data_IF_259008835915
#
_entry.id   IF_259008835915
#
_cell.length_a   1.000
_cell.length_b   1.000
_cell.length_c   1.000
_cell.angle_alpha   90.00
_cell.angle_beta   90.00
_cell.angle_gamma   90.00
#
_symmetry.space_group_name_H-M   'P 1'
#
loop_
_entity.id
_entity.type
_entity.pdbx_description
1 polymer ?
#
# COMPACT_ATOMS: atom_id res chain seq x y z
N UNK A 1 26.89 -4.70 -11.01
CA UNK A 1 26.48 -3.86 -10.16
C UNK A 1 26.58 -4.53 -8.83
N UNK A 2 26.94 -4.12 -7.94
CA UNK A 2 27.50 -5.03 -6.32
C UNK A 2 25.40 -5.09 -5.97
N UNK A 3 25.53 -6.32 -4.98
CA UNK A 3 24.24 -6.24 -3.95
C UNK A 3 23.97 -5.68 -3.08
N UNK A 4 24.85 -4.56 -2.59
CA UNK A 4 24.77 -3.32 -1.88
C UNK A 4 24.40 -2.41 -2.51
N UNK A 5 24.91 -1.77 -4.07
CA UNK A 5 24.66 -0.67 -4.87
C UNK A 5 23.34 -1.17 -4.90
N UNK A 6 22.56 -2.38 -5.28
CA UNK A 6 20.88 -2.68 -5.34
C UNK A 6 19.87 -2.37 -4.44
N UNK A 7 20.41 -2.62 -3.08
CA UNK A 7 20.42 -2.77 -1.74
C UNK A 7 19.81 -1.31 -1.61
N UNK A 8 20.88 -0.43 -2.09
CA UNK A 8 20.83 1.38 -2.04
C UNK A 8 20.06 1.82 -2.67
N UNK A 9 19.97 1.64 -3.83
CA UNK A 9 19.08 2.02 -5.27
C UNK A 9 17.12 2.07 -4.58
N UNK A 10 17.16 0.30 -4.31
CA UNK A 10 15.52 -0.03 -3.76
C UNK A 10 15.58 0.61 -2.70
N UNK A 11 16.54 1.36 -1.56
CA UNK A 11 15.84 2.35 -0.73
C UNK A 11 15.53 3.41 -0.65
N UNK A 12 16.76 3.84 -1.66
CA UNK A 12 16.07 5.16 -1.78
C UNK A 12 15.12 5.39 -3.19
N UNK A 13 14.63 4.28 -3.69
CA UNK A 13 13.58 4.44 -4.36
C UNK A 13 12.25 4.12 -3.06
N UNK A 14 12.47 3.39 -2.43
CA UNK A 14 11.66 2.97 -1.27
C UNK A 14 11.11 4.37 -0.63
N UNK A 15 12.19 5.51 -0.16
CA UNK A 15 11.91 6.62 0.52
C UNK A 15 11.49 7.37 0.19
N UNK A 16 11.21 7.57 -1.55
CA UNK A 16 10.70 8.31 -2.24
C UNK A 16 8.96 8.13 -2.37
N UNK A 17 8.58 6.39 -2.14
CA UNK A 17 7.36 5.67 -2.32
C UNK A 17 6.77 6.33 -0.95
N UNK A 18 7.64 6.59 0.28
CA UNK A 18 7.28 6.63 1.71
C UNK A 18 6.55 8.13 1.34
N UNK A 19 7.60 9.10 0.93
CA UNK A 19 7.48 10.47 0.89
C UNK A 19 6.28 10.71 -0.14
N UNK A 20 5.83 10.54 -1.30
CA UNK A 20 5.02 10.38 -1.76
C UNK A 20 3.69 9.86 -1.28
N UNK A 21 3.52 8.62 -0.43
CA UNK A 21 2.54 8.45 0.22
C UNK A 21 1.85 9.22 1.39
N UNK A 22 2.67 9.66 1.52
CA UNK A 22 3.02 11.18 2.80
C UNK A 22 2.31 12.45 2.40
N UNK A 23 3.12 12.44 1.18
CA UNK A 23 2.16 13.74 0.56
C UNK A 23 1.03 13.48 0.07
N UNK A 24 0.36 12.26 -0.49
CA UNK A 24 -1.31 11.75 -0.74
C UNK A 24 -1.93 11.99 0.83
N UNK A 25 -1.16 11.40 1.68
CA UNK A 25 -2.69 11.80 2.94
C UNK A 25 -2.26 13.46 3.36
N UNK A 26 -1.36 14.22 3.43
CA UNK A 26 -1.86 15.48 3.49
C UNK A 26 -2.73 16.28 2.81
N UNK A 27 -2.90 15.49 1.26
CA UNK A 27 -4.00 15.89 0.48
C UNK A 27 -3.17 16.80 -0.59
N UNK A 28 -1.76 16.87 -0.82
CA UNK A 28 -1.18 17.37 -1.93
C UNK A 28 -0.94 16.57 -3.60
N UNK A 29 -1.13 15.26 -3.45
CA UNK A 29 -1.12 14.56 -4.22
C UNK A 29 -2.87 13.00 -4.62
N UNK A 30 -3.12 12.35 -5.63
CA UNK A 30 -3.56 11.51 -5.27
C UNK A 30 -2.95 10.44 -5.51
N UNK A 31 -3.84 9.23 -4.77
CA UNK A 31 -3.17 8.01 -4.79
C UNK A 31 -2.51 7.28 -5.97
N UNK A 32 -3.10 7.39 -7.04
CA UNK A 32 -2.40 7.62 -8.38
C UNK A 32 -0.86 7.71 -8.44
N UNK A 33 -1.00 8.86 -7.84
CA UNK A 33 0.24 9.44 -8.15
C UNK A 33 1.90 8.25 -8.06
N UNK A 34 1.44 7.47 -6.74
CA UNK A 34 2.53 6.40 -6.04
C UNK A 34 2.63 5.34 -7.95
N UNK A 35 1.70 5.04 -8.47
CA UNK A 35 2.02 4.09 -9.50
C UNK A 35 2.73 5.14 -10.87
N UNK A 36 2.00 6.08 -10.99
CA UNK A 36 2.81 7.09 -11.82
C UNK A 36 4.26 6.58 -11.86
N UNK A 37 4.61 7.17 -10.77
CA UNK A 37 6.26 7.36 -10.62
C UNK A 37 6.74 6.52 -10.23
N UNK A 38 6.36 5.48 -9.26
CA UNK A 38 7.10 4.37 -8.57
C UNK A 38 7.27 2.95 -9.58
N UNK A 39 6.00 2.65 -10.30
CA UNK A 39 5.94 1.71 -10.62
C UNK A 39 6.01 1.44 -12.07
N UNK A 40 6.96 0.65 -12.31
CA UNK A 40 6.96 -0.23 -14.43
C UNK A 40 5.67 -0.42 -14.75
N UNK A 41 6.02 0.00 -16.41
CA UNK A 41 4.84 0.01 -16.97
C UNK A 41 3.68 -1.53 -16.63
N UNK A 42 4.33 -2.97 -17.16
CA UNK A 42 4.17 -3.89 -16.52
C UNK A 42 4.09 -4.31 -15.21
N UNK A 43 4.06 -3.48 -14.12
CA UNK A 43 4.11 -3.54 -13.07
C UNK A 43 2.86 -4.85 -12.57
N UNK A 44 2.75 -5.82 -10.95
CA UNK A 44 2.06 -6.18 -10.84
C UNK A 44 1.58 -5.60 -9.53
N UNK A 45 0.68 -5.33 -8.86
CA UNK A 45 0.18 -5.44 -7.35
C UNK A 45 -1.13 -5.80 -7.28
N UNK A 46 -0.81 -7.05 -5.49
CA UNK A 46 -1.52 -7.81 -5.17
C UNK A 46 -2.40 -7.37 -3.78
N UNK A 47 -3.74 -7.36 -3.82
CA UNK A 47 -4.25 -6.59 -2.61
C UNK A 47 -5.32 -7.86 -1.95
N UNK A 48 -5.01 -7.85 -0.71
CA UNK A 48 -6.13 -9.49 -0.12
C UNK A 48 -7.33 -9.23 -0.25
N UNK A 49 -8.00 -8.01 -0.68
CA UNK A 49 -9.34 -7.87 -0.51
C UNK A 49 -9.81 -7.47 -2.12
N UNK A 50 -8.81 -6.39 -3.21
CA UNK A 50 -9.19 -6.14 -4.12
C UNK A 50 -8.44 -6.87 -4.88
N UNK A 51 -7.47 -8.21 -4.71
CA UNK A 51 -7.17 -9.13 -5.57
C UNK A 51 -5.96 -8.55 -6.45
N UNK A 52 -5.33 -9.26 -7.89
CA UNK A 52 -4.23 -8.47 -8.88
C UNK A 52 -4.88 -7.51 -9.66
N UNK A 53 -4.07 -6.60 -9.90
CA UNK A 53 -3.77 -5.51 -10.74
C UNK A 53 -2.31 -5.99 -11.86
N UNK A 54 -2.81 -5.80 -12.69
CA UNK A 54 -1.58 -6.25 -13.75
C UNK A 54 -1.62 -4.65 -14.77
N UNK A 55 -0.35 -3.98 -15.34
CA UNK A 55 0.43 -2.83 -15.50
C UNK A 55 0.15 -1.86 -14.49
N UNK A 56 0.64 -0.52 -14.80
CA UNK A 56 0.82 0.90 -14.30
C UNK A 56 -0.45 1.35 -14.13
N UNK A 57 -1.48 1.48 -15.08
CA UNK A 57 -2.83 2.12 -15.00
C UNK A 57 -3.81 1.49 -14.75
N UNK A 58 -3.75 0.18 -14.56
CA UNK A 58 -4.48 -0.92 -13.51
C UNK A 58 -4.15 -0.33 -12.07
N UNK A 59 -2.95 -0.53 -11.90
CA UNK A 59 -2.53 0.10 -10.84
C UNK A 59 -3.33 1.15 -9.63
N UNK A 60 -3.08 2.59 -11.19
CA UNK A 60 -3.46 3.47 -10.75
C UNK A 60 -4.86 3.94 -10.24
N UNK A 61 -5.52 2.78 -10.98
CA UNK A 61 -7.22 2.97 -10.75
C UNK A 61 -7.19 2.62 -9.57
N UNK A 62 -6.67 1.24 -9.10
CA UNK A 62 -7.00 0.75 -8.15
C UNK A 62 -6.49 1.38 -6.76
N UNK A 63 -5.26 1.90 -6.77
CA UNK A 63 -5.23 2.98 -5.73
C UNK A 63 -6.02 4.12 -5.54
N UNK A 64 -6.89 5.15 -6.73
CA UNK A 64 -7.48 5.66 -6.27
C UNK A 64 -8.74 5.37 -6.06
N UNK A 65 -9.68 3.98 -6.02
CA UNK A 65 -10.90 3.43 -5.65
C UNK A 65 -10.43 2.92 -4.62
N UNK A 66 -9.64 2.25 -4.05
CA UNK A 66 -9.57 1.48 -2.94
C UNK A 66 -9.58 2.50 -1.47
N UNK A 67 -8.50 3.89 -2.60
CA UNK A 67 -8.44 4.45 -1.34
C UNK A 67 -10.23 5.73 -1.03
N UNK A 68 -10.93 5.59 -1.91
CA UNK A 68 -11.92 6.58 -1.79
C UNK A 68 -12.76 6.34 -0.68
N UNK A 69 -12.78 7.52 -0.14
CA UNK A 69 -13.75 7.45 0.96
C UNK A 69 -13.38 6.98 2.51
N UNK A 70 -12.39 6.32 2.55
CA UNK A 70 -11.13 6.56 3.71
C UNK A 70 -10.53 7.67 4.45
N UNK A 71 -11.42 8.88 4.49
CA UNK A 71 -10.83 9.84 5.20
C UNK A 71 -10.49 10.28 6.00
N UNK A 72 -9.16 10.20 6.75
CA UNK A 72 -8.77 10.34 7.64
C UNK A 72 -7.73 9.04 8.29
N UNK A 73 -8.04 8.15 7.43
CA UNK A 73 -7.09 6.73 7.24
C UNK A 73 -5.58 7.20 6.72
N UNK A 74 -4.60 6.96 8.41
CA UNK A 74 -2.90 6.94 7.72
C UNK A 74 -2.43 5.15 8.15
N UNK A 75 -1.11 5.11 6.80
CA UNK A 75 -0.33 4.21 7.10
C UNK A 75 1.02 4.62 7.59
N UNK A 76 1.18 4.82 9.14
CA UNK A 76 2.74 4.69 9.87
C UNK A 76 3.50 3.82 9.53
N UNK A 77 4.50 3.79 9.29
CA UNK A 77 5.54 2.80 9.30
C UNK A 77 6.27 2.18 9.99
N UNK A 78 6.17 0.99 10.79
CA UNK A 78 7.33 1.14 12.21
C UNK A 78 8.42 0.74 11.94
N UNK A 79 8.70 -0.13 10.44
CA UNK A 79 10.19 -0.27 10.28
C UNK A 79 10.11 -0.70 8.46
N UNK A 80 11.05 -0.81 8.22
CA UNK A 80 11.31 -1.63 6.37
C UNK A 80 12.58 -2.31 6.56
N UNK A 81 12.80 -3.43 5.83
CA UNK A 81 14.30 -4.18 5.62
C UNK A 81 14.03 -4.21 3.76
N UNK A 82 15.55 -3.67 3.35
CA UNK A 82 15.97 -4.13 2.06
C UNK A 82 16.98 -4.84 2.00
N UNK A 83 16.94 -5.60 1.23
CA UNK A 83 18.09 -6.91 0.38
C UNK A 83 17.92 -7.13 -1.01
N UNK A 84 19.03 -6.49 -1.62
CA UNK A 84 19.05 -6.83 -3.47
C UNK A 84 18.13 -6.03 -3.59
N UNK A 85 16.65 -6.34 -3.99
CA UNK A 85 15.91 -6.01 -4.55
C UNK A 85 14.30 -5.90 -4.11
N UNK A 86 14.62 -6.45 -2.54
CA UNK A 86 13.48 -7.03 -1.78
C UNK A 86 13.31 -5.70 -1.29
N UNK A 87 12.32 -5.46 -0.83
CA UNK A 87 11.64 -4.35 0.47
C UNK A 87 10.82 -5.31 1.16
N UNK A 88 10.76 -5.18 2.48
CA UNK A 88 9.85 -5.37 3.31
C UNK A 88 9.43 -4.48 4.05
N UNK A 89 7.95 -3.92 4.44
CA UNK A 89 7.47 -2.79 5.15
C UNK A 89 6.78 -3.62 6.03
N UNK A 90 6.57 -3.70 7.20
CA UNK A 90 5.87 -3.34 8.23
C UNK A 90 5.27 -1.78 8.85
N UNK A 91 3.79 -1.87 8.63
CA UNK A 91 3.17 -0.57 9.02
C UNK A 91 1.93 -0.66 9.25
N UNK A 92 0.94 0.09 9.52
CA UNK A 92 -0.03 0.39 10.56
C UNK A 92 -1.01 0.67 10.05
N UNK A 93 -2.20 -0.55 9.24
CA UNK A 93 -3.34 0.35 9.15
C UNK A 93 -4.53 1.05 9.78
N UNK A 94 -4.07 2.36 10.22
CA UNK A 94 -4.97 3.18 11.29
C UNK A 94 -5.98 3.90 10.63
N UNK A 95 -7.22 3.67 11.64
CA UNK A 95 -8.56 3.77 11.56
C UNK A 95 -8.64 5.39 12.10
N UNK A 96 -9.12 6.67 11.75
CA UNK A 96 -9.57 7.70 13.15
C UNK A 96 -10.21 7.41 14.06
N UNK A 97 -9.85 7.92 15.02
CA UNK A 97 -10.29 7.94 16.53
C UNK A 97 -9.30 6.83 17.25
N UNK A 98 -9.72 6.61 18.49
CA UNK A 98 -8.62 6.39 19.58
C UNK A 98 -9.78 4.61 19.96
N UNK A 99 -9.73 3.94 20.92
CA UNK A 99 -10.07 3.21 22.23
C UNK A 99 -10.47 4.25 23.48
N UNK A 100 -11.13 3.19 24.27
CA UNK A 100 -11.27 4.17 25.10
C UNK A 100 -10.29 4.79 26.01
N UNK A 101 -9.10 3.49 26.02
CA UNK A 101 -8.16 4.03 26.83
C UNK A 101 -7.15 4.77 25.89
N UNK A 102 -7.65 5.20 25.09
CA UNK A 102 -6.46 6.47 23.66
C UNK A 102 -5.91 5.73 23.26
N UNK A 103 -5.61 4.72 22.95
CA UNK A 103 -4.84 3.79 21.83
C UNK A 103 -5.11 3.96 20.58
N UNK A 104 -4.41 4.09 19.90
CA UNK A 104 -4.89 4.17 18.49
C UNK A 104 -5.79 2.69 17.58
N UNK A 105 -6.66 2.85 17.34
CA UNK A 105 -7.52 1.97 16.09
C UNK A 105 -6.65 1.26 15.09
N UNK A 106 -5.84 0.48 15.08
CA UNK A 106 -5.27 -0.08 13.99
C UNK A 106 -4.84 -1.49 14.02
N UNK A 107 -4.80 -1.90 12.52
CA UNK A 107 -4.22 -3.10 12.17
C UNK A 107 -2.76 -3.23 11.70
N UNK A 108 -2.38 -4.72 11.86
CA UNK A 108 -0.96 -4.45 11.19
C UNK A 108 -0.87 -4.77 9.49
N UNK A 109 0.24 -4.29 8.25
CA UNK A 109 0.32 -4.37 7.50
C UNK A 109 1.55 -4.84 7.08
N UNK A 110 1.66 -5.35 6.00
CA UNK A 110 2.81 -5.74 5.40
C UNK A 110 3.00 -5.88 4.19
N UNK A 111 3.83 -5.02 3.42
CA UNK A 111 3.98 -4.50 2.21
C UNK A 111 5.48 -5.53 1.87
N UNK A 112 5.32 -6.18 0.28
CA UNK A 112 6.58 -6.85 -0.27
C UNK A 112 6.62 -6.41 -1.67
N UNK A 113 7.86 -5.27 -1.96
CA UNK A 113 8.34 -4.98 -3.22
C UNK A 113 9.52 -5.77 -3.67
N UNK A 114 8.90 -5.53 -5.23
CA UNK A 114 10.47 -6.29 -6.08
C UNK A 114 10.87 -4.86 -6.42
N UNK A 115 12.17 -4.12 -6.50
CA UNK A 115 12.59 -2.92 -7.25
C UNK A 115 13.20 -3.64 -8.28
N UNK A 116 12.88 -3.00 -9.85
CA UNK A 116 13.13 -3.36 -10.79
C UNK A 116 14.04 -2.46 -11.63
N UNK A 117 14.79 -1.03 -11.06
CA UNK A 117 15.94 -0.71 -11.56
C UNK A 117 15.04 0.83 -11.78
N UNK A 118 15.86 1.68 -11.95
CA UNK A 118 15.69 2.98 -12.71
C UNK A 118 14.76 3.84 -11.58
N UNK A 119 14.73 3.62 -10.11
CA UNK A 119 13.76 4.07 -9.12
C UNK A 119 12.43 3.73 -9.44
N UNK A 120 12.08 2.61 -9.90
CA UNK A 120 10.73 1.89 -9.96
C UNK A 120 10.62 0.68 -9.58
N UNK A 121 9.68 0.09 -8.65
CA UNK A 121 8.80 -1.26 -8.62
C UNK A 121 8.12 -2.32 -9.71
N UNK A 122 8.21 -3.25 -9.85
CA UNK A 122 7.57 -4.22 -10.77
C UNK A 122 6.98 -4.68 -10.10
N UNK A 123 6.85 -4.99 -8.95
CA UNK A 123 5.61 -6.02 -7.72
C UNK A 123 5.75 -5.09 -6.49
N UNK A 124 4.44 -5.62 -6.02
CA UNK A 124 3.90 -5.15 -5.12
C UNK A 124 2.85 -6.21 -4.11
N UNK A 125 3.53 -6.57 -2.88
CA UNK A 125 2.20 -7.63 -2.58
C UNK A 125 1.77 -6.70 -0.87
N UNK A 126 0.70 -6.70 -0.82
CA UNK A 126 0.12 -6.20 0.47
C UNK A 126 -0.39 -7.01 1.32
N UNK A 127 -0.04 -7.49 2.07
CA UNK A 127 -0.53 -8.82 3.62
C UNK A 127 -1.18 -7.69 4.62
N UNK A 128 -2.16 -7.81 4.98
CA UNK A 128 -3.42 -7.57 5.46
C UNK A 128 -4.34 -8.42 6.40
N UNK A 129 -4.66 -8.63 7.70
CA UNK A 129 -5.36 -9.20 8.73
C UNK A 129 -7.01 -7.92 8.12
N UNK A 130 -7.53 -8.30 7.01
CA UNK A 130 -8.77 -8.08 6.85
C UNK A 130 -9.89 -8.12 8.00
N UNK A 131 -10.08 -9.54 8.36
CA UNK A 131 -10.53 -9.73 9.87
C UNK A 131 -10.95 -8.56 11.03
N UNK A 132 -9.44 -8.45 11.25
CA UNK A 132 -9.55 -7.49 12.34
C UNK A 132 -9.45 -5.91 11.64
N UNK A 133 -9.39 -5.88 10.27
CA UNK A 133 -9.87 -4.42 10.25
C UNK A 133 -10.85 -4.28 10.10
N UNK A 134 -12.27 -4.92 9.52
CA UNK A 134 -13.20 -4.94 9.61
C UNK A 134 -13.95 -4.86 11.51
N UNK A 135 -13.38 -5.51 12.15
CA UNK A 135 -13.23 -5.56 13.65
C UNK A 135 -13.71 -3.84 14.23
N UNK A 136 -12.28 -3.41 13.93
CA UNK A 136 -12.08 -2.73 14.22
C UNK A 136 -12.88 -1.22 13.38
N UNK A 137 -13.35 -1.49 11.95
CA UNK A 137 -14.30 -0.32 11.60
C UNK A 137 -15.72 0.08 12.77
N UNK A 138 -16.34 -1.56 13.07
CA UNK A 138 -17.68 -2.00 13.72
C UNK A 138 -17.13 -0.94 15.14
N UNK A 139 -15.93 -0.69 15.97
CA UNK A 139 -16.20 -0.34 17.09
C UNK A 139 -15.45 1.17 17.20
N UNK A 140 -15.30 1.56 15.98
CA UNK A 140 -14.78 3.10 16.04
C UNK A 140 -15.87 3.81 15.35
N UNK A 141 -15.82 5.16 15.36
CA UNK A 141 -16.67 6.22 15.07
C UNK A 141 -16.59 6.55 13.79
N UNK A 142 -16.16 5.87 13.08
CA UNK A 142 -15.97 6.13 11.59
C UNK A 142 -17.04 5.32 10.37
N UNK A 143 -16.93 6.31 9.53
CA UNK A 143 -18.21 6.16 9.01
C UNK A 143 -18.09 5.65 7.52
N UNK A 144 -17.80 4.73 6.67
CA UNK A 144 -17.63 5.06 5.02
C UNK A 144 -18.34 5.72 4.51
N UNK A 145 -17.76 7.04 3.73
CA UNK A 145 -18.66 7.64 2.81
C UNK A 145 -19.40 7.36 1.50
N UNK A 146 -20.15 7.85 0.97
CA UNK A 146 -20.80 7.63 -0.10
C UNK A 146 -19.94 7.13 -1.56
N UNK A 147 -18.59 7.82 -1.21
CA UNK A 147 -17.74 7.53 -2.06
C UNK A 147 -16.74 6.91 -2.14
N UNK A 148 -17.08 5.44 -1.12
CA UNK A 148 -16.32 4.47 -1.13
C UNK A 148 -16.59 3.07 -1.66
N UNK A 149 -15.86 2.85 -2.75
CA UNK A 149 -15.71 1.70 -3.19
C UNK A 149 -16.00 0.32 -2.89
N UNK A 150 -16.60 -0.90 -3.08
CA UNK A 150 -16.37 -1.95 -2.69
C UNK A 150 -15.50 -3.05 -3.40
N UNK A 151 -14.47 -3.61 -2.86
CA UNK A 151 -13.72 -4.90 -3.36
C UNK A 151 -14.52 -5.58 -4.43
N UNK A 152 -14.39 -6.67 -5.19
CA UNK A 152 -15.20 -7.65 -5.88
C UNK A 152 -15.17 -9.05 -5.36
N UNK A 153 -16.10 -9.69 -5.41
CA UNK A 153 -16.86 -10.79 -4.50
C UNK A 153 -15.37 -12.01 -4.31
N UNK A 154 -14.83 -12.26 -5.60
CA UNK A 154 -14.15 -13.15 -6.08
C UNK A 154 -13.01 -12.45 -6.76
N UNK A 155 -12.20 -11.70 -5.91
CA UNK A 155 -10.65 -11.09 -6.18
C UNK A 155 -9.50 -12.53 -6.96
N UNK A 156 -8.76 -12.26 -7.69
CA UNK A 156 -7.62 -13.07 -7.89
C UNK A 156 -6.79 -12.67 -6.79
N UNK A 157 -6.29 -13.68 -6.22
CA UNK A 157 -5.31 -12.94 -5.14
C UNK A 157 -3.79 -13.87 -5.59
N UNK A 158 -3.30 -14.34 -6.58
CA UNK A 158 -2.48 -15.10 -7.17
C UNK A 158 -1.65 -13.90 -6.71
N UNK A 159 -0.29 -14.10 -6.41
CA UNK A 159 0.64 -13.72 -5.50
C UNK A 159 2.30 -13.57 -6.38
N UNK A 160 1.81 -14.45 -7.58
CA UNK A 160 3.41 -14.72 -8.66
C UNK A 160 3.56 -13.15 -9.44
N UNK A 161 4.66 -12.44 -9.17
CA UNK A 161 5.40 -11.47 -9.61
C UNK A 161 4.75 -11.50 -11.03
N UNK A 162 5.37 -10.32 -11.76
CA UNK A 162 5.24 -10.14 -13.42
C UNK A 162 6.43 -11.19 -13.35
N UNK A 163 5.92 -11.86 -15.15
CA UNK A 163 7.41 -12.71 -15.55
C UNK A 163 8.56 -12.01 -16.36
#
# INVERSE_FOLDING_TARGET
>A
MSESGRSEEARAAYRRYVAAREAVQRGEARWSVLAEQLFTENAVFVDPAWGRMEGRAAIARFLDDSMAGLDGWTFPEEWTMVEGDRVVSFWWNRLPGTTADGQPLQAPGISILRYAGDGRFDYELDILNMAEVFELMKVSDWQPSATMHTPPEKPDRNPAPPG
#
